data_IF_891013047915
#
_entry.id   IF_891013047915
#
_cell.length_a   1.000
_cell.length_b   1.000
_cell.length_c   1.000
_cell.angle_alpha   90.00
_cell.angle_beta   90.00
_cell.angle_gamma   90.00
#
_symmetry.space_group_name_H-M   'P 1'
#
loop_
_entity.id
_entity.type
_entity.pdbx_description
1 polymer ?
#
# COMPACT_ATOMS: atom_id res chain seq x y z
N UNK A 1 13.66 59.58 -86.94
CA UNK A 1 14.64 60.29 -85.50
C UNK A 1 13.92 60.03 -84.25
N UNK A 2 13.23 59.27 -83.59
CA UNK A 2 13.78 58.14 -83.10
C UNK A 2 14.05 59.12 -81.40
N UNK A 3 12.70 59.00 -80.47
CA UNK A 3 12.85 59.01 -79.48
C UNK A 3 11.56 58.33 -78.51
N UNK A 4 11.95 56.63 -78.25
CA UNK A 4 10.73 56.01 -77.15
C UNK A 4 12.19 55.34 -76.34
N UNK A 5 12.28 56.15 -75.43
CA UNK A 5 13.31 55.38 -74.32
C UNK A 5 12.10 54.53 -73.46
N UNK A 6 12.42 53.19 -72.85
CA UNK A 6 12.79 52.36 -72.10
C UNK A 6 11.28 52.49 -71.15
N UNK A 7 10.98 50.96 -70.94
CA UNK A 7 10.29 50.10 -70.05
C UNK A 7 10.88 48.79 -70.34
N UNK A 8 11.78 47.99 -70.06
CA UNK A 8 11.99 46.70 -69.60
C UNK A 8 11.39 46.42 -68.15
N UNK A 9 10.48 46.08 -67.90
CA UNK A 9 9.51 45.21 -67.01
C UNK A 9 10.79 44.55 -65.78
N UNK A 10 10.96 44.91 -65.05
CA UNK A 10 11.24 44.14 -63.53
C UNK A 10 9.91 43.89 -62.65
N UNK A 11 10.12 42.49 -63.12
CA UNK A 11 9.35 41.67 -62.24
C UNK A 11 9.82 40.93 -61.23
N UNK A 12 9.75 41.71 -60.20
CA UNK A 12 10.15 41.39 -58.77
C UNK A 12 9.55 40.04 -58.27
N UNK A 13 10.47 38.96 -58.33
CA UNK A 13 10.06 37.65 -58.01
C UNK A 13 9.63 37.29 -56.28
N UNK A 14 8.81 36.54 -56.27
CA UNK A 14 8.59 36.42 -54.12
C UNK A 14 9.36 35.76 -53.98
N UNK A 15 10.53 35.97 -53.41
CA UNK A 15 11.60 35.26 -52.45
C UNK A 15 10.75 34.86 -50.94
N UNK A 16 9.66 33.69 -51.67
CA UNK A 16 9.01 33.33 -50.56
C UNK A 16 10.19 32.48 -49.60
N UNK A 17 9.79 32.93 -48.23
CA UNK A 17 11.02 32.30 -47.72
C UNK A 17 10.20 30.87 -46.70
N UNK A 18 10.94 30.25 -46.94
CA UNK A 18 10.29 28.88 -46.63
C UNK A 18 10.62 28.48 -45.62
N UNK A 19 10.02 28.86 -44.62
CA UNK A 19 10.43 28.32 -42.93
C UNK A 19 10.37 26.84 -43.14
N UNK A 20 11.62 26.53 -43.05
CA UNK A 20 11.65 24.95 -42.83
C UNK A 20 11.67 24.55 -41.05
N UNK A 21 10.43 24.10 -41.20
CA UNK A 21 9.77 22.92 -40.12
C UNK A 21 11.04 22.46 -39.79
N UNK A 22 11.81 22.75 -38.24
CA UNK A 22 12.83 22.14 -37.81
C UNK A 22 11.93 21.28 -36.90
N UNK A 23 11.79 19.35 -37.46
CA UNK A 23 11.25 18.45 -36.76
C UNK A 23 12.44 17.57 -35.59
N UNK A 24 13.79 18.69 -35.64
CA UNK A 24 14.41 17.99 -34.67
C UNK A 24 14.06 17.98 -32.81
N UNK A 25 12.83 17.77 -32.62
CA UNK A 25 12.13 17.92 -31.13
C UNK A 25 11.06 16.92 -30.71
N UNK A 26 9.92 16.72 -31.80
CA UNK A 26 8.83 16.17 -31.70
C UNK A 26 8.62 14.89 -31.31
N UNK A 27 9.75 13.78 -31.67
CA UNK A 27 9.80 12.77 -31.51
C UNK A 27 10.54 12.44 -29.75
N UNK A 28 11.48 13.73 -29.28
CA UNK A 28 11.25 13.45 -27.71
C UNK A 28 10.10 14.21 -26.78
N UNK A 29 9.44 14.94 -27.19
CA UNK A 29 8.19 15.04 -26.87
C UNK A 29 7.33 14.23 -26.76
N UNK A 30 6.95 12.77 -28.29
CA UNK A 30 6.30 12.01 -28.24
C UNK A 30 6.89 10.73 -27.47
N UNK A 31 7.88 10.80 -27.29
CA UNK A 31 8.59 9.67 -26.08
C UNK A 31 8.10 10.20 -25.08
N UNK A 32 8.82 11.67 -24.26
CA UNK A 32 7.93 11.38 -23.07
C UNK A 32 6.52 11.52 -22.51
N UNK A 33 5.91 11.65 -23.40
CA UNK A 33 4.22 11.22 -22.83
C UNK A 33 3.94 9.64 -23.08
N UNK A 34 4.57 9.08 -23.81
CA UNK A 34 4.30 7.43 -23.69
C UNK A 34 5.40 6.89 -22.17
N UNK A 35 6.43 7.52 -22.09
CA UNK A 35 7.52 7.57 -21.32
C UNK A 35 6.59 7.99 -19.86
N UNK A 36 6.32 8.95 -19.71
CA UNK A 36 5.50 9.22 -18.61
C UNK A 36 4.00 8.48 -18.39
N UNK A 37 3.32 7.68 -19.15
CA UNK A 37 2.09 7.04 -19.20
C UNK A 37 2.54 5.61 -18.92
N UNK A 38 3.71 4.99 -19.19
CA UNK A 38 4.32 3.98 -18.61
C UNK A 38 4.45 3.70 -17.02
N UNK A 39 5.04 5.23 -17.04
CA UNK A 39 5.43 5.22 -15.37
C UNK A 39 4.45 5.34 -14.62
N UNK A 40 3.43 6.03 -15.08
CA UNK A 40 2.03 5.78 -14.05
C UNK A 40 1.54 4.68 -13.95
N UNK A 41 1.83 3.64 -15.15
CA UNK A 41 1.32 2.35 -15.25
C UNK A 41 2.35 1.49 -14.14
N UNK A 42 3.47 1.60 -14.57
CA UNK A 42 4.59 0.98 -13.57
C UNK A 42 4.51 1.16 -11.92
N UNK A 43 4.33 2.48 -11.75
CA UNK A 43 4.12 2.24 -10.12
C UNK A 43 2.53 2.09 -9.55
N UNK A 44 1.33 1.71 -10.84
CA UNK A 44 0.01 1.16 -10.16
C UNK A 44 0.62 -0.20 -9.97
N UNK A 45 1.08 -0.79 -10.68
CA UNK A 45 1.66 -2.28 -10.90
C UNK A 45 2.30 -2.68 -9.36
N UNK A 46 3.67 -1.60 -9.29
CA UNK A 46 4.45 -1.82 -7.76
C UNK A 46 3.39 -1.92 -6.55
N UNK A 47 2.56 -0.45 -6.74
CA UNK A 47 2.20 -0.92 -5.74
C UNK A 47 1.03 -1.76 -5.31
N UNK A 48 0.34 -2.13 -6.34
CA UNK A 48 -0.72 -2.98 -5.69
C UNK A 48 0.25 -4.29 -5.36
N UNK A 49 1.80 -4.89 -5.95
CA UNK A 49 2.02 -6.05 -5.54
C UNK A 49 2.35 -5.29 -4.44
N UNK A 50 2.74 -4.23 -3.59
CA UNK A 50 3.65 -3.90 -2.36
C UNK A 50 2.43 -4.07 -1.50
N UNK A 51 1.36 -3.86 -1.86
CA UNK A 51 -0.09 -3.79 -1.35
C UNK A 51 -0.24 -5.65 -0.78
N UNK A 52 -0.16 -6.25 -2.18
CA UNK A 52 -0.44 -7.61 -1.97
C UNK A 52 0.42 -8.50 -1.35
N UNK A 53 2.07 -7.80 -1.17
CA UNK A 53 3.10 -8.52 -0.14
C UNK A 53 2.98 -8.00 1.44
N UNK A 54 2.16 -7.14 1.57
CA UNK A 54 1.77 -6.62 3.07
C UNK A 54 0.93 -7.55 3.65
N UNK A 55 -0.25 -7.51 2.75
CA UNK A 55 -1.40 -8.14 2.90
C UNK A 55 -1.26 -9.32 3.05
N UNK A 56 -0.14 -10.13 2.78
CA UNK A 56 -0.24 -11.73 2.86
C UNK A 56 0.56 -11.67 4.27
N UNK A 57 1.83 -11.36 4.21
CA UNK A 57 2.84 -10.88 5.49
C UNK A 57 1.64 -10.65 6.30
N UNK A 58 1.10 -9.92 6.90
CA UNK A 58 0.22 -9.60 7.76
C UNK A 58 -1.10 -10.88 8.33
N UNK A 59 -1.19 -11.50 7.07
CA UNK A 59 -2.49 -12.71 7.37
C UNK A 59 -1.79 -13.86 8.05
N UNK A 60 -0.46 -13.72 7.85
CA UNK A 60 0.51 -15.06 7.89
C UNK A 60 0.77 -14.93 9.87
N UNK A 61 1.46 -13.43 9.57
CA UNK A 61 1.81 -13.01 11.20
C UNK A 61 0.27 -13.14 12.20
N UNK A 62 -0.78 -12.71 11.86
CA UNK A 62 -1.72 -12.87 12.19
C UNK A 62 -2.17 -14.22 12.75
N UNK A 63 -2.12 -15.22 12.12
CA UNK A 63 -1.93 -16.58 11.93
C UNK A 63 -1.33 -17.53 12.69
N UNK A 64 0.07 -16.60 13.15
CA UNK A 64 1.26 -16.77 13.80
C UNK A 64 0.96 -16.64 15.27
N UNK A 65 0.03 -15.29 15.70
CA UNK A 65 0.14 -14.82 16.81
C UNK A 65 -0.95 -15.43 17.22
N UNK A 66 -2.09 -15.91 16.54
CA UNK A 66 -3.51 -16.87 16.69
C UNK A 66 -2.95 -18.28 17.25
N UNK A 67 -2.13 -18.85 16.49
CA UNK A 67 -1.85 -19.77 16.98
C UNK A 67 -0.95 -19.83 18.78
N UNK A 68 -0.46 -18.72 18.72
CA UNK A 68 0.40 -18.72 20.12
C UNK A 68 -0.57 -17.93 20.97
N UNK A 69 -1.67 -17.04 20.38
CA UNK A 69 -2.83 -16.93 21.42
C UNK A 69 -3.45 -18.00 21.89
N UNK A 70 -3.48 -19.23 21.97
CA UNK A 70 -4.69 -20.70 21.88
C UNK A 70 -4.09 -21.01 22.98
N UNK A 71 -2.56 -21.00 23.32
CA UNK A 71 -1.78 -21.34 24.40
C UNK A 71 -2.01 -20.91 25.78
N UNK A 72 -2.55 -19.69 25.64
CA UNK A 72 -2.69 -19.14 27.14
C UNK A 72 -1.22 -18.66 27.65
N UNK A 73 -0.26 -18.98 27.22
CA UNK A 73 1.37 -18.31 27.48
C UNK A 73 1.23 -17.34 27.43
N UNK A 74 2.11 -16.96 28.46
CA UNK A 74 2.37 -15.19 28.63
C UNK A 74 4.15 -15.08 28.33
N UNK A 75 4.48 -16.27 28.14
CA UNK A 75 6.40 -16.41 28.51
C UNK A 75 7.17 -15.20 27.00
N UNK A 76 6.46 -14.86 26.33
CA UNK A 76 6.83 -14.02 24.91
C UNK A 76 6.48 -13.00 25.73
N UNK A 77 5.67 -12.32 26.39
CA UNK A 77 5.86 -11.47 26.99
C UNK A 77 7.21 -10.33 27.17
N UNK A 78 7.76 -8.77 26.42
CA UNK A 78 8.97 -8.76 26.75
C UNK A 78 8.77 -7.84 28.39
N UNK A 79 7.61 -7.64 29.25
CA UNK A 79 7.44 -6.96 30.55
C UNK A 79 7.67 -8.06 31.21
N UNK A 80 8.22 -8.81 31.71
CA UNK A 80 8.71 -9.40 33.03
C UNK A 80 8.15 -9.36 34.45
N UNK A 81 8.04 -8.32 34.89
CA UNK A 81 6.95 -7.30 36.19
C UNK A 81 5.98 -7.83 36.09
N UNK A 82 4.78 -7.17 35.08
CA UNK A 82 3.53 -7.48 34.30
C UNK A 82 3.51 -8.43 33.24
N UNK A 83 3.23 -9.48 33.10
CA UNK A 83 3.22 -9.71 32.02
C UNK A 83 1.92 -10.19 31.07
N UNK A 84 1.60 -9.64 30.32
CA UNK A 84 0.18 -9.37 29.84
C UNK A 84 0.17 -10.64 28.57
N UNK A 85 -1.26 -11.44 28.26
CA UNK A 85 -1.39 -12.04 27.11
C UNK A 85 -1.67 -11.40 26.25
N UNK A 86 -1.51 -10.38 26.07
CA UNK A 86 -1.48 -9.26 25.05
C UNK A 86 -0.34 -8.74 24.08
N UNK A 87 0.53 -8.37 25.16
CA UNK A 87 1.91 -7.92 24.42
C UNK A 87 2.46 -9.57 24.08
N UNK A 88 2.44 -10.01 24.70
CA UNK A 88 3.12 -11.36 24.33
C UNK A 88 2.91 -12.22 22.75
N UNK A 89 1.81 -11.95 22.79
CA UNK A 89 1.07 -11.85 21.43
C UNK A 89 1.11 -11.03 20.30
N UNK A 90 1.21 -9.75 20.59
CA UNK A 90 1.52 -8.66 19.95
C UNK A 90 3.28 -8.93 19.65
N UNK A 91 4.18 -9.43 20.45
CA UNK A 91 5.58 -9.58 20.10
C UNK A 91 5.32 -10.79 19.36
N UNK A 92 4.57 -12.00 19.31
CA UNK A 92 4.65 -12.69 18.35
C UNK A 92 4.35 -12.40 17.05
N UNK A 93 3.47 -11.72 16.83
CA UNK A 93 2.99 -10.71 15.50
C UNK A 93 3.92 -10.35 14.99
N UNK A 94 4.62 -9.48 15.52
CA UNK A 94 5.57 -8.40 15.40
C UNK A 94 6.55 -8.86 14.88
N UNK A 95 6.96 -9.68 15.48
CA UNK A 95 8.16 -10.75 14.89
C UNK A 95 7.83 -11.73 13.65
N UNK A 96 6.90 -12.35 13.45
CA UNK A 96 6.13 -13.16 12.43
C UNK A 96 6.02 -12.12 11.10
N UNK A 97 5.81 -10.57 11.17
CA UNK A 97 5.59 -9.45 10.51
C UNK A 97 6.93 -8.97 10.38
N UNK A 98 8.09 -9.45 10.34
CA UNK A 98 8.96 -8.85 9.54
C UNK A 98 8.90 -7.57 9.86
N UNK A 99 8.69 -6.63 11.17
CA UNK A 99 9.06 -5.35 11.51
C UNK A 99 7.40 -4.28 10.04
N UNK A 100 6.90 -5.05 9.53
CA UNK A 100 5.50 -4.44 8.91
C UNK A 100 4.30 -4.15 9.85
N UNK A 101 4.54 -4.97 10.76
CA UNK A 101 3.17 -4.55 11.48
C UNK A 101 3.09 -2.97 12.31
N UNK A 102 4.01 -2.30 13.02
CA UNK A 102 4.30 -1.36 13.26
C UNK A 102 4.10 -0.07 12.30
N UNK A 103 4.06 -0.34 10.37
CA UNK A 103 4.25 0.77 9.87
C UNK A 103 2.57 0.42 9.06
N UNK A 104 2.03 -0.35 9.82
CA UNK A 104 0.62 -1.11 8.87
C UNK A 104 -0.28 -0.47 9.89
N UNK A 105 -0.13 -0.65 11.20
CA UNK A 105 -1.09 -0.80 11.85
C UNK A 105 -1.36 0.79 12.72
N UNK A 106 -2.72 0.59 12.32
CA UNK A 106 -3.43 2.43 12.93
C UNK A 106 -3.50 2.56 14.42
N UNK A 107 -4.14 1.52 15.22
CA UNK A 107 -4.17 1.65 16.30
C UNK A 107 -3.08 0.28 16.95
N UNK A 108 -2.53 0.75 18.14
CA UNK A 108 -1.51 -0.26 18.30
C UNK A 108 -2.34 -1.45 19.60
N UNK A 109 -3.58 -1.83 19.39
CA UNK A 109 -4.73 -2.37 19.71
C UNK A 109 -4.93 -3.58 18.74
N UNK A 110 -5.41 -4.51 19.58
CA UNK A 110 -5.80 -5.45 19.01
C UNK A 110 -7.21 -5.85 19.19
N UNK A 111 -8.47 -5.84 18.17
CA UNK A 111 -9.49 -6.29 18.29
C UNK A 111 -9.53 -8.20 18.00
N UNK A 112 -10.39 -8.35 19.50
CA UNK A 112 -11.13 -9.51 20.22
C UNK A 112 -12.12 -9.57 19.88
N UNK A 113 -12.60 -10.51 19.24
CA UNK A 113 -14.44 -10.94 19.30
C UNK A 113 -14.68 -12.48 19.46
N UNK A 114 -15.79 -12.33 19.89
CA UNK A 114 -16.27 -13.54 20.47
C UNK A 114 -17.28 -14.32 19.05
N UNK A 115 -17.51 -15.44 18.78
CA UNK A 115 -18.48 -15.99 18.43
C UNK A 115 -19.76 -15.28 18.33
N UNK A 116 -19.89 -14.24 18.74
CA UNK A 116 -21.56 -13.58 18.58
C UNK A 116 -21.05 -11.92 18.24
N UNK A 117 -19.77 -11.78 17.95
CA UNK A 117 -19.28 -10.54 17.58
C UNK A 117 -19.00 -9.32 18.44
N UNK A 118 -19.08 -9.86 19.97
CA UNK A 118 -18.71 -9.05 21.18
C UNK A 118 -17.41 -8.94 21.65
N UNK A 119 -16.84 -7.61 21.52
CA UNK A 119 -15.42 -7.92 22.54
C UNK A 119 -15.03 -8.56 23.50
N UNK A 120 -14.02 -8.89 23.47
CA UNK A 120 -13.57 -9.74 24.59
C UNK A 120 -12.28 -9.25 25.02
N UNK A 121 -12.29 -8.99 26.12
CA UNK A 121 -10.99 -8.64 26.97
C UNK A 121 -9.77 -10.02 27.10
N UNK A 122 -9.12 -8.92 26.63
CA UNK A 122 -7.52 -10.36 26.45
C UNK A 122 -7.75 -11.15 25.30
N UNK A 123 -8.38 -12.73 25.08
CA UNK A 123 -8.52 -13.19 24.28
C UNK A 123 -9.11 -14.62 24.69
N UNK A 124 -10.53 -14.45 25.23
CA UNK A 124 -10.99 -14.93 26.22
C UNK A 124 -10.88 -16.16 26.90
N UNK A 125 -11.33 -17.13 27.74
CA UNK A 125 -11.23 -18.03 28.88
C UNK A 125 -10.68 -19.02 27.93
N UNK A 126 -10.28 -20.28 28.55
CA UNK A 126 -9.86 -21.78 28.08
C UNK A 126 -11.04 -22.25 27.19
N UNK A 127 -10.64 -23.39 26.16
CA UNK A 127 -11.93 -23.51 25.41
C UNK A 127 -12.76 -22.69 24.60
N UNK A 128 -12.58 -21.55 25.28
CA UNK A 128 -13.47 -20.28 24.22
C UNK A 128 -12.76 -20.31 22.89
N UNK A 129 -13.94 -19.55 21.41
CA UNK A 129 -13.85 -19.31 20.83
C UNK A 129 -13.52 -17.61 20.15
N UNK A 130 -12.55 -17.07 20.04
CA UNK A 130 -12.30 -16.11 19.61
C UNK A 130 -11.70 -15.24 18.17
N UNK A 131 -12.02 -14.71 17.46
CA UNK A 131 -11.69 -14.14 16.58
C UNK A 131 -10.48 -12.70 16.49
N UNK A 132 -9.41 -12.82 16.37
CA UNK A 132 -8.71 -11.77 15.99
C UNK A 132 -8.51 -10.67 15.05
N UNK A 133 -8.69 -9.42 14.91
CA UNK A 133 -8.74 -8.75 13.90
C UNK A 133 -7.62 -7.41 14.35
N UNK A 134 -6.73 -7.37 12.90
CA UNK A 134 -5.69 -6.45 12.96
C UNK A 134 -6.13 -5.45 11.47
N UNK A 135 -6.00 -4.03 12.21
CA UNK A 135 -6.71 -2.90 11.36
C UNK A 135 -5.73 -2.54 10.88
N UNK A 136 -5.32 -2.56 9.75
CA UNK A 136 -4.28 -2.47 9.00
C UNK A 136 -4.37 -0.95 8.12
N UNK A 137 -3.65 -0.11 7.96
CA UNK A 137 -3.54 1.13 6.71
C UNK A 137 -2.15 1.15 5.77
N UNK A 138 -2.44 1.57 4.72
CA UNK A 138 -1.24 1.38 3.91
C UNK A 138 -1.18 2.51 2.67
N UNK A 139 -0.64 3.54 2.57
CA UNK A 139 -0.23 4.81 2.27
C UNK A 139 0.19 4.42 0.90
N UNK A 140 -0.45 4.78 -0.85
CA UNK A 140 -0.37 4.44 -1.51
C UNK A 140 0.70 5.47 -2.17
N UNK A 141 1.61 4.82 -3.29
CA UNK A 141 2.64 5.15 -3.88
C UNK A 141 2.02 5.83 -5.31
N UNK A 142 0.86 5.52 -5.78
CA UNK A 142 0.54 5.07 -6.97
C UNK A 142 -0.35 6.46 -7.29
N UNK A 143 0.27 7.29 -8.32
CA UNK A 143 -0.37 8.92 -8.22
C UNK A 143 -2.01 8.60 -8.95
N UNK A 144 -2.20 7.44 -9.66
CA UNK A 144 -3.49 7.06 -10.45
C UNK A 144 -4.67 6.51 -9.05
N UNK A 145 -3.49 5.99 -8.04
CA UNK A 145 -4.57 5.17 -7.29
C UNK A 145 -4.96 6.48 -6.41
N UNK A 146 -4.31 7.32 -5.61
CA UNK A 146 -4.50 8.06 -4.33
C UNK A 146 -5.97 8.86 -4.36
N UNK A 147 -6.62 9.02 -5.82
CA UNK A 147 -7.42 10.22 -5.94
C UNK A 147 -8.73 9.02 -5.57
N UNK A 148 -8.60 8.06 -5.49
CA UNK A 148 -9.47 6.82 -5.80
C UNK A 148 -9.94 6.46 -4.21
N UNK A 149 -8.39 6.47 -3.49
CA UNK A 149 -8.91 5.85 -2.02
C UNK A 149 -9.26 6.96 -1.20
N UNK A 150 -10.25 6.42 -0.11
CA UNK A 150 -10.27 7.38 1.02
C UNK A 150 -9.07 7.71 1.93
N UNK A 151 -9.03 8.86 1.79
CA UNK A 151 -7.63 9.03 2.45
C UNK A 151 -6.35 8.91 2.15
N UNK A 152 -6.06 8.69 0.91
CA UNK A 152 -4.94 7.61 -0.06
C UNK A 152 -4.42 6.72 0.36
N UNK A 153 -5.31 5.98 1.67
CA UNK A 153 -4.35 4.64 2.07
C UNK A 153 -5.51 3.37 1.87
N UNK A 154 -4.54 2.58 1.49
CA UNK A 154 -5.68 1.27 1.68
C UNK A 154 -5.61 0.94 3.40
N UNK A 155 -7.31 0.41 3.17
CA UNK A 155 -7.56 -0.02 4.63
C UNK A 155 -7.81 -1.47 4.52
N UNK A 156 -7.25 -1.94 4.91
CA UNK A 156 -7.17 -3.44 5.10
C UNK A 156 -7.45 -4.00 6.80
N UNK A 157 -8.62 -5.02 6.89
CA UNK A 157 -8.43 -6.15 8.22
C UNK A 157 -8.77 -7.06 7.82
N UNK A 158 -6.99 -7.86 8.89
CA UNK A 158 -6.66 -9.23 8.68
C UNK A 158 -7.33 -9.90 9.75
N UNK A 159 -8.02 -10.65 9.55
CA UNK A 159 -8.60 -11.83 11.31
C UNK A 159 -8.23 -13.20 11.01
N UNK A 160 -7.98 -13.72 12.03
CA UNK A 160 -8.13 -15.22 12.22
C UNK A 160 -8.96 -15.62 13.81
N UNK A 161 -9.76 -16.47 13.11
CA UNK A 161 -10.47 -17.38 13.58
C UNK A 161 -9.84 -18.78 14.69
N UNK A 162 -10.01 -18.86 16.00
CA UNK A 162 -9.08 -19.92 17.00
C UNK A 162 -10.15 -20.06 18.17
N UNK A 163 -10.20 -21.63 18.82
CA UNK A 163 -10.43 -22.10 19.82
C UNK A 163 -9.70 -22.52 21.14
N UNK A 164 -9.44 -21.75 21.85
CA UNK A 164 -8.38 -21.55 23.00
C UNK A 164 -8.19 -23.34 23.28
N UNK A 165 -7.01 -23.39 23.88
CA UNK A 165 -7.02 -24.58 24.69
C UNK A 165 -7.00 -24.65 25.73
N UNK A 166 -8.01 -26.07 26.29
CA UNK A 166 -7.93 -25.48 28.14
C UNK A 166 -7.24 -26.13 28.84
N UNK A 167 -6.30 -25.04 29.02
CA UNK A 167 -5.11 -24.32 30.07
C UNK A 167 -5.63 -24.28 31.10
N UNK A 168 -5.08 -24.67 32.30
CA UNK A 168 -5.27 -25.19 33.43
C UNK A 168 -4.98 -23.45 34.30
N UNK A 169 -6.34 -22.47 34.66
CA UNK A 169 -5.60 -21.36 35.25
C UNK A 169 -4.55 -22.04 36.21
N UNK A 170 -3.44 -21.83 36.07
CA UNK A 170 -2.51 -21.36 37.79
C UNK A 170 -2.83 -19.89 37.92
N UNK A 171 -3.67 -19.90 38.65
CA UNK A 171 -3.75 -18.41 39.73
C UNK A 171 -2.55 -18.43 40.54
#
# INVERSE_FOLDING_TARGET
MEVWYILKLSTVSPCIIKIRHKQRGISLVEFSIVFSLFFLLLFTIVDFALFGYVKLTMQHAVREGARYAITGRIDSDPDQENPLRENAVLTVIEHSSIGILEKVMDIKDIRVEDVNGQSVSGFGSPGQLVSIHLDCEWHSLSPLIIPILTDGKYKFTVSATMKNEEFNEQV
#
